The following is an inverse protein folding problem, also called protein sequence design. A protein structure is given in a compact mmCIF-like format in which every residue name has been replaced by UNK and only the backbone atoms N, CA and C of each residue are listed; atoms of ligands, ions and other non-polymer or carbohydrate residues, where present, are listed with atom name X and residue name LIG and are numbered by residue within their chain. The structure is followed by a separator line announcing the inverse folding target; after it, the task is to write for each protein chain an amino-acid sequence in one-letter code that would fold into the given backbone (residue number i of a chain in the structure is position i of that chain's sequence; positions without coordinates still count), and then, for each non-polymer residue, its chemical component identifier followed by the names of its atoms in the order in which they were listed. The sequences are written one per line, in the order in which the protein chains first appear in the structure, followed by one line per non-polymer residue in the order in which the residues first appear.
data_IF_037328237423
#
_entry.id   IF_037328237423
#
_cell.length_a   1.000
_cell.length_b   1.000
_cell.length_c   1.000
_cell.angle_alpha   90.00
_cell.angle_beta   90.00
_cell.angle_gamma   90.00
#
_symmetry.space_group_name_H-M   'P 1'
#
loop_
_entity.id
_entity.type
_entity.pdbx_description
1 polymer ?
#
# COMPACT_ATOMS: atom_id res chain seq x y z
N UNK A 1 -5.85 -9.00 -3.69
CA UNK A 1 -7.19 -9.76 -3.50
C UNK A 1 -8.18 -9.06 -3.18
N UNK A 2 -9.27 -9.28 -3.19
CA UNK A 2 -10.82 -8.45 -3.17
C UNK A 2 -11.19 -8.43 -1.84
N UNK A 3 -11.48 -7.58 -0.88
CA UNK A 3 -11.79 -8.11 0.25
C UNK A 3 -13.55 -7.70 0.56
N UNK A 4 -13.91 -8.52 1.19
CA UNK A 4 -15.50 -8.31 1.00
C UNK A 4 -16.01 -8.09 2.74
N UNK A 5 -16.98 -6.73 3.03
CA UNK A 5 -17.17 -6.65 4.36
C UNK A 5 -18.90 -7.27 4.43
N UNK A 6 -19.20 -8.02 5.52
CA UNK A 6 -20.75 -8.05 5.58
C UNK A 6 -21.52 -6.88 6.27
N UNK A 7 -20.84 -6.09 6.99
CA UNK A 7 -21.54 -5.19 7.93
C UNK A 7 -21.98 -3.86 7.35
N UNK A 8 -23.21 -3.29 7.72
CA UNK A 8 -22.95 -1.36 7.20
C UNK A 8 -22.22 -0.59 7.38
N UNK A 9 -21.81 0.09 6.39
CA UNK A 9 -20.41 1.71 6.81
C UNK A 9 -20.98 2.08 7.68
N UNK A 10 -19.86 2.26 8.47
CA UNK A 10 -20.14 2.65 9.67
C UNK A 10 -20.06 2.32 10.88
N UNK A 11 -20.39 1.41 10.97
CA UNK A 11 -21.02 -0.09 11.80
C UNK A 11 -19.35 -0.55 12.92
N UNK A 12 -19.96 -0.79 13.99
CA UNK A 12 -18.83 -1.30 15.09
C UNK A 12 -18.52 -2.26 14.15
N UNK A 13 -19.02 -3.20 13.74
CA UNK A 13 -18.83 -4.40 13.02
C UNK A 13 -18.26 -4.06 11.86
N UNK A 14 -18.51 -3.47 10.65
CA UNK A 14 -17.49 -2.97 9.78
C UNK A 14 -16.20 -2.06 10.06
N UNK A 15 -15.91 -1.61 11.08
CA UNK A 15 -14.56 -1.12 11.23
C UNK A 15 -13.59 -2.34 11.86
N UNK A 16 -14.36 -3.21 12.58
CA UNK A 16 -13.46 -3.90 12.79
C UNK A 16 -12.99 -4.99 11.90
N UNK A 17 -14.03 -5.24 10.74
CA UNK A 17 -13.56 -6.53 9.58
C UNK A 17 -13.15 -5.24 8.64
N UNK A 18 -13.05 -4.34 8.48
CA UNK A 18 -12.37 -3.40 7.22
C UNK A 18 -10.39 -3.51 8.38
N UNK A 19 -10.45 -2.86 9.51
CA UNK A 19 -9.65 -3.02 10.11
C UNK A 19 -8.74 -4.41 9.94
N UNK A 20 -9.16 -5.78 10.32
CA UNK A 20 -8.53 -6.71 10.45
C UNK A 20 -8.10 -7.08 8.93
N UNK A 21 -8.87 -6.80 8.13
CA UNK A 21 -8.96 -6.59 6.36
C UNK A 21 -7.26 -6.10 6.01
N UNK A 22 -7.55 -4.35 6.73
CA UNK A 22 -6.22 -3.79 6.79
C UNK A 22 -4.24 -4.41 7.41
N UNK A 23 -5.21 -4.80 8.67
CA UNK A 23 -3.64 -5.26 9.18
C UNK A 23 -3.26 -6.54 8.96
N UNK A 24 -4.15 -7.68 8.31
CA UNK A 24 -3.89 -8.63 7.57
C UNK A 24 -2.83 -8.69 6.39
N UNK A 25 -3.32 -7.47 5.41
CA UNK A 25 -2.28 -6.91 4.58
C UNK A 25 -1.11 -6.51 4.98
N UNK A 26 -0.60 -5.48 6.11
CA UNK A 26 0.47 -4.79 6.80
C UNK A 26 1.15 -5.91 7.23
N UNK A 27 0.46 -7.11 7.74
CA UNK A 27 1.15 -8.65 8.45
C UNK A 27 2.05 -8.75 7.04
N UNK A 28 1.30 -9.36 6.63
CA UNK A 28 2.09 -10.24 4.56
C UNK A 28 2.77 -9.23 4.64
N UNK A 29 2.78 -7.84 4.24
CA UNK A 29 3.96 -6.71 3.60
C UNK A 29 5.22 -6.86 4.96
N UNK A 30 4.85 -7.13 6.06
CA UNK A 30 5.82 -7.52 6.97
C UNK A 30 6.26 -8.83 7.28
N UNK A 31 6.06 -10.22 6.88
CA UNK A 31 6.30 -10.81 6.49
C UNK A 31 7.15 -10.91 5.16
N UNK A 32 6.53 -10.71 4.41
CA UNK A 32 7.38 -10.35 3.15
C UNK A 32 8.99 -9.75 2.68
N UNK A 33 8.66 -9.04 4.01
CA UNK A 33 10.17 -7.41 3.80
C UNK A 33 10.99 -8.85 4.86
N UNK A 34 10.47 -10.04 5.91
CA UNK A 34 11.68 -10.44 6.20
C UNK A 34 12.14 -11.44 5.91
N UNK A 35 11.57 -11.89 4.12
CA UNK A 35 12.56 -12.96 3.41
C UNK A 35 12.48 -12.74 2.47
N UNK A 36 12.59 -11.15 2.13
CA UNK A 36 12.76 -10.65 1.00
C UNK A 36 13.60 -9.08 1.72
N UNK A 37 14.48 -9.25 2.31
CA UNK A 37 15.26 -8.09 3.05
C UNK A 37 15.43 -6.71 1.70
N UNK A 38 14.78 -5.28 2.28
CA UNK A 38 14.85 -4.27 1.74
C UNK A 38 15.63 -3.26 2.18
N UNK A 39 16.14 -2.41 1.28
CA UNK A 39 17.22 -1.44 1.67
C UNK A 39 16.83 -0.28 1.70
N UNK A 40 15.70 0.03 1.06
CA UNK A 40 15.00 1.57 0.98
C UNK A 40 13.34 1.06 0.66
N UNK A 41 13.00 1.97 0.64
CA UNK A 41 11.33 2.34 0.20
C UNK A 41 11.18 3.08 -0.69
N UNK A 42 10.37 3.45 -1.88
CA UNK A 42 9.95 4.45 -2.61
C UNK A 42 8.43 4.41 -3.30
N UNK A 43 7.81 5.47 -3.37
CA UNK A 43 6.63 6.04 -4.09
C UNK A 43 6.64 5.84 -5.51
N UNK A 44 6.18 5.32 -5.98
CA UNK A 44 5.66 5.48 -7.22
C UNK A 44 4.25 6.13 -8.12
N UNK A 45 3.88 7.23 -8.68
CA UNK A 45 3.05 7.30 -8.78
C UNK A 45 2.39 6.93 -10.81
N UNK A 46 1.07 6.22 -10.52
CA UNK A 46 0.66 5.29 -11.58
C UNK A 46 0.31 6.46 -12.79
N UNK A 47 0.14 7.66 -12.80
CA UNK A 47 -0.65 8.21 -13.19
C UNK A 47 0.59 8.97 -14.43
N UNK A 48 1.41 9.66 -13.59
CA UNK A 48 2.81 10.52 -14.06
C UNK A 48 3.83 9.77 -14.25
N UNK A 49 3.67 8.40 -13.79
CA UNK A 49 4.48 7.05 -13.84
C UNK A 49 6.07 7.39 -13.85
N UNK A 50 6.45 8.09 -12.33
CA UNK A 50 7.33 8.92 -12.21
C UNK A 50 7.53 8.42 -10.81
N UNK A 51 8.94 8.20 -9.95
CA UNK A 51 8.89 7.90 -8.24
C UNK A 51 8.28 9.84 -7.64
N UNK A 52 8.23 9.19 -6.93
CA UNK A 52 7.62 10.64 -6.02
C UNK A 52 7.76 10.49 -4.24
N UNK A 53 8.44 12.00 -4.13
CA UNK A 53 8.92 12.34 -2.73
C UNK A 53 7.37 12.48 -1.48
N UNK A 54 7.69 11.14 -0.88
CA UNK A 54 6.07 10.77 0.17
C UNK A 54 6.44 10.69 1.44
N UNK A 55 7.65 10.75 2.01
CA UNK A 55 8.26 10.71 3.38
C UNK A 55 7.94 12.57 4.24
N UNK A 56 6.99 12.76 4.54
CA UNK A 56 7.14 13.85 5.45
C UNK A 56 8.18 14.01 6.43
N UNK A 57 9.25 14.79 6.54
CA UNK A 57 9.97 14.91 7.71
C UNK A 57 9.59 16.71 8.04
N UNK A 58 9.74 16.87 9.25
CA UNK A 58 10.11 18.18 10.14
C UNK A 58 11.79 18.25 10.20
N UNK A 59 11.95 19.40 9.21
CA UNK A 59 13.45 20.18 10.30
C UNK A 59 13.17 21.20 10.96
N UNK A 60 14.53 21.18 11.84
CA UNK A 60 14.16 22.91 12.18
C UNK A 60 14.31 23.89 11.37
N UNK A 61 14.39 23.58 10.03
CA UNK A 61 14.14 25.07 9.35
C UNK A 61 13.01 25.05 8.24
N UNK A 62 12.49 23.52 7.93
CA UNK A 62 11.45 23.60 7.01
C UNK A 62 10.91 22.27 6.82
N UNK A 63 9.48 22.31 6.45
CA UNK A 63 8.67 20.50 6.15
C UNK A 63 9.70 20.27 4.67
N UNK A 64 9.94 19.18 4.36
CA UNK A 64 10.60 19.07 3.60
C UNK A 64 9.77 17.08 3.26
N UNK A 65 9.84 16.77 1.92
CA UNK A 65 9.71 15.67 1.42
C UNK A 65 10.97 14.88 0.86
N UNK A 66 10.81 13.28 1.31
CA UNK A 66 11.91 12.69 0.90
C UNK A 66 11.34 11.61 0.23
N UNK A 67 12.38 11.29 -1.03
CA UNK A 67 12.02 10.23 -2.26
C UNK A 67 11.99 8.55 -1.45
N UNK A 68 12.98 8.49 -0.13
CA UNK A 68 13.03 7.60 0.31
C UNK A 68 12.67 7.06 1.64
N UNK A 69 12.12 5.92 2.38
CA UNK A 69 11.69 5.93 4.02
C UNK A 69 12.21 4.77 3.88
N UNK A 70 11.98 4.54 5.43
CA UNK A 70 11.98 3.27 6.21
C UNK A 70 10.92 2.15 6.03
N UNK A 71 10.96 0.85 6.67
CA UNK A 71 9.97 0.03 6.87
C UNK A 71 8.62 0.76 7.42
N UNK A 72 8.43 1.26 8.29
CA UNK A 72 8.31 1.91 9.42
C UNK A 72 7.35 3.04 8.71
N UNK A 73 8.11 3.92 7.48
CA UNK A 73 7.37 5.02 6.93
C UNK A 73 6.42 4.02 6.01
N UNK A 74 6.87 2.92 4.79
CA UNK A 74 6.11 2.06 4.52
C UNK A 74 5.11 1.75 4.91
N UNK A 75 5.14 1.11 6.46
CA UNK A 75 3.97 0.47 6.65
C UNK A 75 2.88 1.13 7.11
N UNK A 76 3.43 2.64 7.01
CA UNK A 76 2.57 3.91 7.51
C UNK A 76 1.95 4.63 6.42
N UNK A 77 2.12 4.45 5.13
CA UNK A 77 2.15 4.51 4.15
C UNK A 77 0.44 4.26 3.72
N UNK A 78 1.40 2.43 3.28
CA UNK A 78 0.19 1.48 3.12
C UNK A 78 -1.02 1.33 4.48
N UNK A 79 -1.03 1.89 5.28
CA UNK A 79 -2.56 1.92 6.31
C UNK A 79 -3.35 3.31 5.79
N UNK A 80 -2.35 4.32 6.09
CA UNK A 80 -2.79 5.41 5.43
C UNK A 80 -3.41 5.69 4.06
N UNK A 81 -2.94 4.85 3.10
CA UNK A 81 -3.78 4.91 1.65
C UNK A 81 -4.91 4.05 1.69
N UNK A 82 -4.71 2.56 2.53
CA UNK A 82 -6.03 1.86 3.19
C UNK A 82 -7.00 2.79 3.46
N UNK A 83 -6.65 3.23 4.70
CA UNK A 83 -7.74 4.02 5.42
C UNK A 83 -8.52 5.25 4.60
N UNK A 84 -7.71 5.71 3.76
CA UNK A 84 -8.36 6.54 2.71
C UNK A 84 -9.21 6.01 1.62
N UNK A 85 -9.59 4.70 1.50
CA UNK A 85 -10.19 4.27 0.37
C UNK A 85 -9.69 3.45 -0.73
N UNK A 86 -7.46 3.98 -0.99
CA UNK A 86 -7.25 3.51 -2.07
C UNK A 86 -7.09 2.18 -2.43
N UNK A 87 -6.92 1.97 -3.31
CA UNK A 87 -6.03 0.63 -4.16
C UNK A 87 -4.50 0.77 -3.46
N UNK A 88 -4.09 0.17 -3.02
CA UNK A 88 -2.48 -0.19 -2.82
C UNK A 88 -1.68 -1.15 -3.17
N UNK A 89 -0.38 -1.07 -3.51
CA UNK A 89 0.28 -2.16 -4.19
C UNK A 89 1.48 -2.00 -3.69
N UNK A 90 2.76 -3.16 -3.22
CA UNK A 90 3.79 -3.27 -2.79
C UNK A 90 4.59 -3.75 -4.25
N UNK A 91 5.87 -3.98 -4.10
CA UNK A 91 6.96 -4.88 -5.10
C UNK A 91 8.26 -4.72 -4.58
N UNK A 92 9.11 -5.85 -4.80
CA UNK A 92 10.38 -5.60 -3.94
C UNK A 92 11.28 -5.97 -5.30
N UNK A 93 11.89 -5.40 -5.79
CA UNK A 93 12.28 -5.02 -7.33
C UNK A 93 13.88 -6.05 -6.67
N UNK A 94 14.38 -6.48 -8.03
CA UNK A 94 15.45 -7.87 -7.51
C UNK A 94 16.62 -6.84 -7.46
N UNK A 95 17.03 -5.50 -6.79
CA UNK A 95 17.89 -5.09 -6.31
C UNK A 95 17.39 -4.74 -4.82
N UNK A 96 16.71 -5.01 -4.38
CA UNK A 96 15.98 -5.04 -2.90
C UNK A 96 15.66 -3.42 -2.86
N UNK A 97 15.23 -2.80 -3.51
CA UNK A 97 14.31 -1.56 -3.21
C UNK A 97 12.14 -2.02 -2.92
N UNK A 98 12.02 -1.49 -2.19
CA UNK A 98 10.82 -1.61 -1.94
C UNK A 98 9.95 -0.44 -2.80
N UNK A 99 9.10 -0.80 -3.79
CA UNK A 99 7.74 0.19 -4.45
C UNK A 99 6.80 0.04 -3.75
N UNK A 100 6.13 1.32 -3.58
CA UNK A 100 4.61 1.76 -3.44
C UNK A 100 4.05 2.29 -4.10
N UNK A 101 2.85 2.10 -4.11
CA UNK A 101 1.95 2.99 -5.14
C UNK A 101 0.42 3.01 -4.69
N UNK A 102 -0.36 3.53 -5.03
CA UNK A 102 -1.57 3.82 -4.82
C UNK A 102 -2.36 4.36 -5.89
N UNK A 103 -3.95 3.93 -6.01
CA UNK A 103 -4.94 4.42 -7.35
C UNK A 103 -6.21 4.35 -6.66
N UNK A 104 -7.01 5.29 -7.48
CA UNK A 104 -8.75 5.33 -7.55
C UNK A 104 -9.17 4.45 -8.21
N UNK A 105 -8.74 4.73 -9.19
CA UNK A 105 -9.21 3.76 -10.85
C UNK A 105 -9.15 2.35 -10.46
N UNK A 106 -10.21 1.04 -11.14
CA UNK A 106 -9.62 0.05 -11.45
C UNK A 106 -9.03 -0.10 -12.26
N UNK A 107 -7.62 0.08 -12.30
CA UNK A 107 -6.29 -0.56 -13.32
C UNK A 107 -5.98 -2.26 -13.08
N UNK A 108 -5.72 -2.46 -13.87
CA UNK A 108 -5.80 -4.37 -14.37
C UNK A 108 -4.27 -4.85 -13.07
N UNK A 109 -3.21 -4.19 -13.16
CA UNK A 109 -2.38 -4.31 -12.12
C UNK A 109 -1.60 -2.56 -11.90
N UNK A 110 -0.90 -2.43 -10.64
CA UNK A 110 0.06 -1.48 -11.31
C UNK A 110 0.91 -1.84 -12.24
N UNK A 111 1.78 -0.83 -12.51
CA UNK A 111 3.15 -0.47 -13.40
C UNK A 111 4.41 -0.46 -12.36
N UNK A 112 5.27 -1.02 -12.52
CA UNK A 112 6.58 -0.75 -11.44
C UNK A 112 7.58 -0.19 -12.38
N UNK A 113 8.26 0.61 -11.55
CA UNK A 113 9.52 1.57 -12.14
C UNK A 113 10.99 0.62 -12.73
N UNK A 114 10.56 -0.75 -12.54
CA UNK A 114 11.76 -1.38 -13.33
C UNK A 114 11.23 -2.84 -14.14
N UNK A 115 12.47 -3.18 -15.29
CA UNK A 115 11.47 -4.09 -16.21
C UNK A 115 11.27 -5.42 -16.00
N UNK A 116 12.39 -5.96 -15.00
CA UNK A 116 12.82 -7.13 -14.58
C UNK A 116 11.21 -7.87 -13.24
N UNK A 117 11.14 -8.72 -13.40
CA UNK A 117 9.90 -9.95 -12.50
C UNK A 117 10.49 -9.27 -10.72
N UNK A 118 9.80 -8.95 -10.46
CA UNK A 118 9.75 -8.61 -8.55
C UNK A 118 9.77 -9.85 -7.83
N UNK A 119 10.75 -9.85 -6.92
CA UNK A 119 11.19 -11.03 -6.12
C UNK A 119 9.78 -11.44 -5.32
N UNK A 120 8.91 -10.50 -5.21
CA UNK A 120 7.54 -10.70 -4.26
C UNK A 120 6.42 -9.28 -4.66
N UNK A 121 5.14 -9.26 -5.02
CA UNK A 121 4.88 -8.19 -4.70
C UNK A 121 3.09 -8.76 -4.34
N UNK A 122 2.50 -7.85 -3.86
CA UNK A 122 0.72 -7.66 -3.39
C UNK A 122 -0.31 -6.47 -3.58
N UNK A 123 -1.35 -6.79 -4.02
CA UNK A 123 -1.95 -5.71 -4.04
C UNK A 123 -3.25 -5.85 -3.26
N UNK A 124 -4.17 -4.89 -2.75
CA UNK A 124 -4.86 -4.62 -1.65
C UNK A 124 -6.14 -3.88 -2.64
N UNK A 125 -7.22 -4.73 -3.47
CA UNK A 125 -8.00 -3.96 -4.31
C UNK A 125 -9.00 -2.96 -3.75
N UNK A 126 -8.88 -2.67 -2.45
CA UNK A 126 -10.19 -2.42 -1.67
C UNK A 126 -11.20 -2.95 -0.85
N UNK A 127 -11.92 -2.51 -0.78
CA UNK A 127 -13.08 -3.25 0.39
C UNK A 127 -14.66 -3.20 -0.17
N UNK A 128 -14.96 -4.40 -0.89
CA UNK A 128 -16.24 -4.09 -1.30
C UNK A 128 -17.82 -4.43 -0.28
N UNK A 129 -18.82 -4.40 -0.71
CA UNK A 129 -19.71 -4.61 0.20
C UNK A 129 -20.26 -5.88 -0.25
N UNK A 130 -20.82 -6.78 0.33
CA UNK A 130 -21.71 -8.07 0.16
C UNK A 130 -22.80 -7.83 -0.04
N UNK A 131 -23.66 -7.61 -1.30
CA UNK A 131 -25.18 -7.64 -1.42
C UNK A 131 -25.71 -8.74 -1.53
N UNK A 132 -26.57 -8.93 -0.24
CA UNK A 132 -26.87 -10.16 -0.16
C UNK A 132 -28.73 -9.50 -0.91
N UNK A 133 -28.45 -9.81 -2.08
CA UNK A 133 -29.34 -10.10 -2.94
C UNK A 133 -30.06 -10.98 -2.47
N UNK A 134 -31.81 -10.51 -2.31
CA UNK A 134 -32.55 -11.44 -1.29
C UNK A 134 -33.73 -11.87 -2.66
#
# INVERSE_FOLDING_TARGET
MKHYITGDPGTDEWKEQFKRIRENFISEFEDTISKCPVVTFRAFDQEEREPVDWVFKMTDSAMVYEPEGSVDDAKSYLRNMIDSGMRVAYSISPDSVGWLTCWETPAESPEWPFEEEPRSQAIHLGVSRINHEN
#
